data_IF_583820308394
#
_entry.id   IF_583820308394
#
_cell.length_a   1.000
_cell.length_b   1.000
_cell.length_c   1.000
_cell.angle_alpha   90.00
_cell.angle_beta   90.00
_cell.angle_gamma   90.00
#
_symmetry.space_group_name_H-M   'P 1'
#
loop_
_entity.id
_entity.type
_entity.pdbx_description
1 polymer ?
#
# COMPACT_ATOMS: atom_id res chain seq x y z
N UNK A 1 9.54 2.90 3.44
CA UNK A 1 10.51 4.18 3.70
C UNK A 1 11.24 3.74 2.29
N UNK A 2 11.62 5.11 1.81
CA UNK A 2 12.97 4.46 0.14
C UNK A 2 14.56 5.04 0.57
N UNK A 3 14.87 5.48 1.94
CA UNK A 3 15.94 5.41 2.28
C UNK A 3 16.35 5.25 3.99
N UNK A 4 17.70 4.87 4.14
CA UNK A 4 18.09 4.64 5.69
C UNK A 4 19.48 5.25 6.02
N UNK A 5 19.83 6.23 5.41
CA UNK A 5 20.79 7.34 5.81
C UNK A 5 20.93 7.20 7.09
N UNK A 6 22.24 7.67 7.79
CA UNK A 6 22.56 7.81 9.36
C UNK A 6 21.74 9.50 9.54
N UNK A 7 20.90 9.22 10.92
CA UNK A 7 20.28 10.09 10.93
C UNK A 7 18.72 10.87 10.47
N UNK A 8 18.79 9.96 9.32
CA UNK A 8 17.16 10.20 8.53
C UNK A 8 15.49 10.06 9.43
N UNK A 9 16.00 8.95 10.27
CA UNK A 9 14.44 8.44 10.94
C UNK A 9 14.97 9.15 12.83
N UNK A 10 16.09 9.47 13.51
CA UNK A 10 16.33 9.59 14.32
C UNK A 10 17.68 9.77 14.58
N UNK A 11 18.24 10.54 15.42
CA UNK A 11 19.93 10.68 15.82
C UNK A 11 20.60 9.14 16.79
N UNK A 12 21.25 8.88 15.55
CA UNK A 12 22.39 7.74 16.16
C UNK A 12 21.60 6.02 16.10
N UNK A 13 20.08 6.22 14.98
CA UNK A 13 19.66 5.41 14.84
C UNK A 13 20.23 4.25 13.83
N UNK A 14 19.82 2.81 13.80
CA UNK A 14 19.89 2.50 12.98
C UNK A 14 18.79 1.88 12.00
N UNK A 15 18.58 2.23 11.33
CA UNK A 15 17.47 1.52 10.36
C UNK A 15 17.56 1.08 8.66
N UNK A 16 16.81 -0.31 9.35
CA UNK A 16 16.40 -1.27 8.03
C UNK A 16 15.51 -0.82 7.26
N UNK A 17 16.11 -1.15 5.60
CA UNK A 17 14.86 -1.11 4.80
C UNK A 17 14.30 -2.52 4.57
N UNK A 18 12.90 -2.87 4.76
CA UNK A 18 12.55 -3.96 4.26
C UNK A 18 11.09 -4.63 3.97
N UNK A 19 10.09 -5.31 3.29
CA UNK A 19 8.89 -5.20 2.94
C UNK A 19 7.58 -5.17 3.84
N UNK A 20 6.52 -4.54 3.54
CA UNK A 20 5.65 -4.49 4.44
C UNK A 20 5.35 -5.73 5.63
N UNK A 21 5.79 -6.94 4.76
CA UNK A 21 5.22 -7.71 5.83
C UNK A 21 6.42 -8.60 6.74
N UNK A 22 7.75 -8.21 6.08
CA UNK A 22 9.05 -8.48 6.89
C UNK A 22 8.75 -7.66 8.35
N UNK A 23 8.35 -6.05 7.79
CA UNK A 23 8.38 -5.19 9.13
C UNK A 23 7.05 -5.25 9.93
N UNK A 24 6.05 -5.91 9.59
CA UNK A 24 5.18 -6.43 10.62
C UNK A 24 5.24 -7.61 11.63
N UNK A 25 5.83 -8.83 10.47
CA UNK A 25 6.43 -9.79 11.69
C UNK A 25 7.82 -9.36 12.59
N UNK A 26 8.33 -8.66 12.57
CA UNK A 26 9.57 -7.83 12.92
C UNK A 26 9.14 -7.51 14.46
N UNK A 27 7.80 -6.27 13.52
CA UNK A 27 7.51 -5.76 14.62
C UNK A 27 6.78 -6.39 16.13
N UNK A 28 6.38 -7.73 15.89
CA UNK A 28 5.77 -8.55 16.47
C UNK A 28 6.39 -9.45 17.72
N UNK A 29 7.78 -9.88 16.88
CA UNK A 29 8.70 -10.38 17.26
C UNK A 29 9.67 -10.11 18.14
N UNK A 30 9.44 -8.61 18.35
CA UNK A 30 10.95 -7.35 18.54
C UNK A 30 12.14 -7.90 17.65
N UNK A 31 12.58 -8.90 17.26
CA UNK A 31 13.71 -8.85 16.96
C UNK A 31 13.34 -9.38 14.85
N UNK A 32 15.05 -9.43 14.24
CA UNK A 32 14.87 -9.25 12.75
C UNK A 32 14.99 -11.15 12.74
N UNK A 33 13.64 -11.72 11.99
CA UNK A 33 13.63 -13.45 12.24
C UNK A 33 14.20 -13.93 11.49
N UNK A 34 14.51 -15.28 11.72
CA UNK A 34 15.30 -16.31 10.29
C UNK A 34 14.23 -16.47 9.46
N UNK A 35 14.59 -17.31 8.64
CA UNK A 35 14.32 -17.44 7.07
C UNK A 35 13.23 -18.29 8.12
N UNK A 36 12.86 -19.23 8.53
CA UNK A 36 12.28 -20.12 9.04
C UNK A 36 11.03 -19.76 10.00
N UNK A 37 11.36 -19.10 10.75
CA UNK A 37 10.46 -18.25 11.61
C UNK A 37 9.49 -17.43 10.59
N UNK A 38 9.97 -16.26 9.61
CA UNK A 38 9.64 -15.42 8.55
C UNK A 38 8.84 -16.33 7.99
N UNK A 39 8.70 -17.67 7.10
CA UNK A 39 8.21 -18.39 6.23
C UNK A 39 6.95 -18.77 7.20
N UNK A 40 7.05 -19.63 8.39
CA UNK A 40 6.00 -19.89 9.40
C UNK A 40 5.15 -18.71 9.28
N UNK A 41 5.30 -17.61 9.88
CA UNK A 41 4.23 -16.41 9.31
C UNK A 41 3.31 -15.97 8.30
N UNK A 42 3.91 -16.37 7.39
CA UNK A 42 4.08 -16.52 5.89
C UNK A 42 3.09 -16.89 5.35
N UNK A 43 2.75 -18.48 6.06
CA UNK A 43 2.12 -19.61 5.36
C UNK A 43 0.86 -19.03 5.94
N UNK A 44 0.18 -18.48 6.97
CA UNK A 44 -0.80 -17.61 7.03
C UNK A 44 -1.44 -16.75 6.21
N UNK A 45 -0.70 -15.57 6.07
CA UNK A 45 -1.07 -14.54 5.40
C UNK A 45 -1.50 -15.31 4.14
N UNK A 46 -0.34 -15.90 3.57
CA UNK A 46 -0.88 -16.52 2.30
C UNK A 46 -2.13 -17.26 1.58
N UNK A 47 -2.59 -17.55 3.43
CA UNK A 47 -3.95 -18.16 3.05
C UNK A 47 -4.73 -17.12 2.73
N UNK A 48 -4.95 -15.63 3.15
CA UNK A 48 -5.64 -15.08 2.56
C UNK A 48 -5.58 -13.75 1.38
N UNK A 49 -4.30 -14.41 1.08
CA UNK A 49 -3.30 -13.24 -0.03
C UNK A 49 -4.65 -12.72 -1.47
N UNK A 50 -5.00 -13.59 -1.82
CA UNK A 50 -6.24 -12.88 -2.66
C UNK A 50 -7.38 -11.69 -1.95
N UNK A 51 -7.28 -11.81 -1.10
CA UNK A 51 -8.36 -11.29 -0.65
C UNK A 51 -7.47 -9.65 0.24
N UNK A 52 -6.39 -9.97 0.80
CA UNK A 52 -5.06 -8.99 1.10
C UNK A 52 -4.96 -7.99 -0.14
N UNK A 53 -4.34 -8.58 -1.05
CA UNK A 53 -3.63 -7.80 -2.22
C UNK A 53 -4.43 -7.80 -3.37
N UNK A 54 -5.37 -6.74 -2.93
CA UNK A 54 -6.28 -6.26 -3.79
C UNK A 54 -5.48 -4.98 -3.87
N UNK A 55 -5.68 -4.55 -4.85
CA UNK A 55 -5.40 -2.71 -5.82
C UNK A 55 -6.97 -2.30 -5.73
N UNK A 56 -6.56 -1.06 -5.61
CA UNK A 56 -8.21 -0.32 -5.40
C UNK A 56 -8.83 0.09 -7.01
N UNK A 57 -9.81 -0.57 -7.46
CA UNK A 57 -10.44 -0.17 -8.60
C UNK A 57 -11.62 0.60 -8.48
N UNK A 58 -11.03 2.36 -8.53
CA UNK A 58 -12.05 2.75 -8.21
C UNK A 58 -13.86 2.67 -8.92
N UNK A 59 -13.44 2.35 -10.21
CA UNK A 59 -14.73 1.84 -11.00
C UNK A 59 -15.34 0.96 -10.41
N UNK A 60 -14.65 -0.18 -9.78
CA UNK A 60 -15.67 -1.31 -9.15
C UNK A 60 -16.09 -1.09 -7.65
N UNK A 61 -15.96 0.48 -6.82
CA UNK A 61 -16.52 1.01 -6.27
C UNK A 61 -17.68 1.96 -5.96
N UNK A 62 -19.01 1.41 -5.54
CA UNK A 62 -20.29 1.75 -5.46
C UNK A 62 -20.49 3.53 -5.57
N UNK A 63 -19.31 3.62 -4.23
CA UNK A 63 -19.51 5.03 -3.99
C UNK A 63 -18.29 6.05 -4.63
N UNK A 64 -17.62 5.58 -5.88
CA UNK A 64 -16.97 6.24 -6.14
C UNK A 64 -17.49 6.67 -7.89
N UNK A 65 -18.34 5.40 -8.03
CA UNK A 65 -19.23 5.08 -9.29
C UNK A 65 -20.24 6.17 -9.39
N UNK A 66 -20.76 6.41 -8.27
CA UNK A 66 -22.21 7.33 -8.17
C UNK A 66 -21.59 8.60 -8.16
N UNK A 67 -20.28 9.09 -7.84
CA UNK A 67 -19.97 10.60 -7.47
C UNK A 67 -19.22 11.18 -8.91
N UNK A 68 -18.79 9.76 -10.16
CA UNK A 68 -18.21 9.97 -10.85
C UNK A 68 -19.61 10.31 -11.99
N UNK A 69 -20.54 9.34 -11.59
CA UNK A 69 -22.04 9.92 -12.60
C UNK A 69 -22.78 10.85 -11.83
N UNK A 70 -22.77 11.35 -11.15
CA UNK A 70 -23.16 12.62 -11.02
C UNK A 70 -22.37 14.08 -11.09
N UNK A 71 -21.05 13.55 -11.34
CA UNK A 71 -20.45 14.72 -11.63
C UNK A 71 -20.61 15.60 -12.73
N UNK A 72 -21.30 16.86 -12.43
CA UNK A 72 -21.38 17.78 -13.47
C UNK A 72 -20.31 18.42 -14.05
N UNK A 73 -19.74 17.97 -15.52
CA UNK A 73 -18.48 18.36 -16.14
C UNK A 73 -18.61 19.89 -16.73
N UNK A 74 -18.31 20.83 -16.68
CA UNK A 74 -17.99 21.97 -17.27
C UNK A 74 -17.95 21.74 -18.91
N UNK A 75 -19.15 22.32 -19.53
CA UNK A 75 -19.31 21.92 -20.92
C UNK A 75 -18.30 23.36 -21.53
N UNK A 76 -17.58 23.25 -21.94
CA UNK A 76 -16.94 24.07 -23.05
C UNK A 76 -17.82 23.47 -24.36
N UNK A 77 -18.70 24.75 -24.64
CA UNK A 77 -19.23 24.30 -25.87
C UNK A 77 -18.20 25.23 -26.95
N UNK A 78 -17.76 24.34 -27.38
CA UNK A 78 -16.68 25.00 -28.67
C UNK A 78 -17.99 25.10 -29.75
N UNK A 79 -18.73 25.90 -30.20
CA UNK A 79 -19.43 26.32 -31.29
C UNK A 79 -18.24 26.75 -32.35
N UNK A 80 -18.53 25.72 -33.02
CA UNK A 80 -18.04 25.34 -34.53
C UNK A 80 -17.86 26.99 -35.26
N UNK A 81 -16.84 28.01 -34.87
CA UNK A 81 -16.59 28.88 -36.02
C UNK A 81 -16.87 28.68 -37.20
N UNK A 82 -17.92 28.86 -38.36
CA UNK A 82 -17.95 28.95 -39.43
C UNK A 82 -16.97 29.81 -40.47
#
# INVERSE_FOLDING_TARGET
STRNFPNRLGKGADVFLASAELAAISSILGYLPSIGEYQKYMEEINTMGPEVYRYLNFNEIASYKDAAENAILPTLTIETAK
#
